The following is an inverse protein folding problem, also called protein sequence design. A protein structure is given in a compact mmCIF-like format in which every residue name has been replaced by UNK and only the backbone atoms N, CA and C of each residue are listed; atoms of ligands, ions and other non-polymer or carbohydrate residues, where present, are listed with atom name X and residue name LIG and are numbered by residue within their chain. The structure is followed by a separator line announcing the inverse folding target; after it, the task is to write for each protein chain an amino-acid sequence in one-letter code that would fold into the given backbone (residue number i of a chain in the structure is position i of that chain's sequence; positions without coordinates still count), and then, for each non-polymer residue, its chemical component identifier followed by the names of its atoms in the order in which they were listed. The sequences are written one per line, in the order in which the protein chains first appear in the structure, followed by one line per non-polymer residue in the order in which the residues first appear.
data_IF_164875687746
#
_entry.id   IF_164875687746
#
_cell.length_a   1.000
_cell.length_b   1.000
_cell.length_c   1.000
_cell.angle_alpha   90.00
_cell.angle_beta   90.00
_cell.angle_gamma   90.00
#
_symmetry.space_group_name_H-M   'P 1'
#
loop_
_entity.id
_entity.type
_entity.pdbx_description
1 polymer ?
#
# COMPACT_ATOMS: atom_id res chain seq x y z
N UNK A 1 -10.03 -29.28 -21.66
CA UNK A 1 -9.40 -28.26 -20.98
C UNK A 1 -8.16 -29.06 -19.97
N UNK A 2 -7.08 -29.05 -20.45
CA UNK A 2 -6.18 -29.21 -19.32
C UNK A 2 -5.96 -28.39 -18.14
N UNK A 3 -5.64 -28.86 -17.47
CA UNK A 3 -5.55 -27.94 -15.63
C UNK A 3 -4.00 -27.25 -15.99
N UNK A 4 -4.42 -25.70 -15.74
CA UNK A 4 -3.39 -25.34 -15.89
C UNK A 4 -2.25 -25.73 -14.65
N UNK A 5 -1.58 -26.37 -14.83
CA UNK A 5 -0.59 -27.14 -13.46
C UNK A 5 0.84 -26.63 -14.25
N UNK A 6 1.12 -25.30 -14.97
CA UNK A 6 2.31 -24.75 -14.64
C UNK A 6 2.96 -24.87 -12.93
N UNK A 7 4.27 -25.21 -13.54
CA UNK A 7 5.48 -25.58 -12.68
C UNK A 7 5.46 -24.44 -11.85
N UNK A 8 4.81 -24.79 -10.50
CA UNK A 8 5.30 -23.82 -9.19
C UNK A 8 6.24 -24.28 -8.46
N UNK A 9 7.40 -25.59 -8.97
CA UNK A 9 8.70 -25.59 -8.65
C UNK A 9 9.74 -24.47 -8.98
N UNK A 10 9.65 -23.64 -9.39
CA UNK A 10 10.61 -22.73 -10.00
C UNK A 10 10.42 -21.35 -8.67
N UNK A 11 9.91 -21.44 -7.71
CA UNK A 11 9.51 -20.23 -6.91
C UNK A 11 10.34 -19.83 -5.89
N UNK A 12 11.19 -18.59 -6.02
CA UNK A 12 12.32 -18.73 -4.78
C UNK A 12 12.64 -17.75 -3.52
N UNK A 13 11.45 -16.71 -3.82
CA UNK A 13 11.27 -16.14 -2.58
C UNK A 13 10.16 -15.95 -1.98
N UNK A 14 9.58 -15.85 -0.69
CA UNK A 14 8.19 -15.92 -0.05
C UNK A 14 8.24 -15.11 1.43
N UNK A 15 7.89 -13.99 1.58
CA UNK A 15 7.46 -13.68 2.94
C UNK A 15 6.05 -13.40 3.18
N UNK A 16 5.69 -14.66 4.27
CA UNK A 16 4.81 -14.73 4.82
C UNK A 16 4.06 -13.76 5.33
N UNK A 17 3.07 -13.30 4.99
CA UNK A 17 1.95 -12.59 6.64
C UNK A 17 0.36 -12.52 6.27
N UNK A 18 -0.07 -13.14 7.21
CA UNK A 18 -1.78 -13.18 6.97
C UNK A 18 -2.40 -12.14 7.22
N UNK A 19 -1.55 -10.35 6.80
CA UNK A 19 -1.91 -9.16 7.25
C UNK A 19 -1.52 -8.93 5.71
N UNK A 20 -2.68 -7.68 5.52
CA UNK A 20 -2.11 -6.83 4.44
C UNK A 20 -0.74 -5.89 4.10
N UNK A 21 0.21 -5.80 4.92
CA UNK A 21 1.71 -5.69 4.78
C UNK A 21 2.67 -7.05 4.20
N UNK A 22 1.57 -8.29 4.06
CA UNK A 22 2.17 -9.52 3.49
C UNK A 22 2.87 -8.95 1.85
N UNK A 23 4.06 -9.59 1.85
CA UNK A 23 4.76 -9.34 0.72
C UNK A 23 5.30 -10.63 -0.42
N UNK A 24 5.03 -10.86 -1.17
CA UNK A 24 5.38 -12.22 -1.86
C UNK A 24 6.65 -11.80 -2.68
N UNK A 25 7.28 -12.48 -3.00
CA UNK A 25 8.74 -11.49 -3.82
C UNK A 25 8.93 -12.71 -4.86
N UNK A 26 8.00 -12.94 -6.27
CA UNK A 26 8.85 -14.27 -7.12
C UNK A 26 9.81 -13.60 -7.68
N UNK A 27 10.80 -14.38 -7.79
CA UNK A 27 12.20 -14.26 -8.82
C UNK A 27 12.66 -15.71 -8.95
N UNK A 28 12.84 -15.01 -10.54
CA UNK A 28 13.01 -15.87 -11.96
C UNK A 28 14.31 -16.43 -11.43
N UNK A 29 14.63 -17.54 -11.98
CA UNK A 29 15.76 -18.71 -11.45
C UNK A 29 17.20 -17.91 -12.59
N UNK A 30 16.42 -17.45 -13.88
CA UNK A 30 17.61 -16.88 -14.79
C UNK A 30 18.29 -15.66 -14.09
N UNK A 31 17.96 -14.46 -13.28
CA UNK A 31 18.49 -13.99 -12.31
C UNK A 31 19.42 -14.09 -11.46
N UNK A 32 20.76 -13.56 -11.41
CA UNK A 32 21.77 -14.16 -10.41
C UNK A 32 22.17 -13.01 -9.64
N UNK A 33 23.24 -13.10 -8.45
CA UNK A 33 23.47 -12.37 -7.77
C UNK A 33 22.57 -11.77 -7.06
N UNK A 34 21.12 -12.08 -6.70
CA UNK A 34 20.17 -11.89 -5.95
C UNK A 34 21.14 -11.39 -4.47
N UNK A 35 20.41 -10.22 -3.95
CA UNK A 35 21.08 -10.05 -2.44
C UNK A 35 20.16 -9.01 -1.73
N UNK A 36 19.64 -9.46 -0.43
CA UNK A 36 18.51 -8.63 0.52
C UNK A 36 19.31 -8.24 1.66
N UNK A 37 19.04 -6.93 1.48
CA UNK A 37 19.59 -6.07 2.51
C UNK A 37 18.86 -6.67 3.90
N UNK A 38 20.24 -6.73 4.98
CA UNK A 38 20.46 -6.59 6.22
C UNK A 38 19.98 -5.35 7.01
N UNK A 39 19.27 -4.38 7.58
CA UNK A 39 18.97 -3.50 8.24
C UNK A 39 19.25 -3.64 9.22
N UNK A 40 19.73 -4.37 9.94
CA UNK A 40 20.94 -4.45 11.47
C UNK A 40 21.83 -4.70 10.82
N UNK A 41 22.60 -5.31 10.31
CA UNK A 41 24.22 -5.57 9.83
C UNK A 41 24.51 -4.37 9.09
N UNK A 42 23.07 -3.39 8.35
CA UNK A 42 23.73 -2.42 7.18
C UNK A 42 24.46 -2.81 6.24
N UNK A 43 24.47 -4.21 5.63
CA UNK A 43 24.79 -4.86 4.68
C UNK A 43 24.31 -5.80 3.70
N UNK A 44 24.56 -5.92 2.45
CA UNK A 44 23.92 -6.64 1.51
C UNK A 44 23.97 -8.06 1.76
N UNK A 45 23.40 -9.54 2.07
CA UNK A 45 23.64 -10.68 2.48
C UNK A 45 23.04 -11.51 1.04
N UNK A 46 23.85 -12.27 0.22
CA UNK A 46 23.28 -13.20 -0.70
C UNK A 46 22.26 -13.96 -0.27
N UNK A 47 21.19 -13.83 -1.20
CA UNK A 47 20.13 -14.85 -0.94
C UNK A 47 20.40 -16.33 -1.48
N UNK A 48 20.07 -17.07 -0.68
CA UNK A 48 19.87 -18.73 -1.10
C UNK A 48 18.73 -19.50 -0.91
N UNK A 49 18.38 -20.16 -2.05
CA UNK A 49 17.25 -21.14 -2.18
C UNK A 49 15.51 -20.18 -1.84
N UNK A 50 14.70 -20.83 -1.04
CA UNK A 50 13.81 -20.78 -0.83
C UNK A 50 13.82 -19.54 0.72
N UNK A 51 13.67 -18.92 1.00
CA UNK A 51 13.13 -18.32 2.29
C UNK A 51 11.28 -17.85 2.73
N UNK A 52 11.21 -18.23 3.51
CA UNK A 52 9.90 -18.14 4.14
C UNK A 52 10.13 -17.35 5.76
N UNK A 53 9.48 -16.52 5.42
CA UNK A 53 9.54 -16.07 6.98
C UNK A 53 8.50 -15.86 7.55
N UNK A 54 7.22 -16.85 8.38
CA UNK A 54 6.04 -16.74 8.85
C UNK A 54 6.41 -16.14 10.05
N UNK A 55 6.50 -16.29 11.55
CA UNK A 55 6.05 -16.04 12.77
C UNK A 55 6.78 -15.41 13.42
N UNK A 56 8.02 -14.10 12.69
CA UNK A 56 8.16 -12.91 13.16
C UNK A 56 9.15 -11.68 12.80
N UNK A 57 7.83 -10.97 12.34
CA UNK A 57 8.71 -9.74 11.49
C UNK A 57 9.48 -9.04 12.46
N UNK A 58 9.27 -8.80 13.00
CA UNK A 58 9.77 -7.65 14.48
C UNK A 58 11.43 -8.11 14.66
N UNK A 59 11.88 -9.80 14.40
CA UNK A 59 12.71 -9.95 14.23
C UNK A 59 13.70 -10.24 13.13
N UNK A 60 12.82 -10.14 12.22
CA UNK A 60 13.29 -10.54 10.65
C UNK A 60 14.55 -9.56 10.27
N UNK A 61 15.84 -9.58 10.15
CA UNK A 61 16.37 -7.97 10.02
C UNK A 61 16.61 -7.96 8.57
N UNK A 62 16.19 -8.64 7.58
CA UNK A 62 16.15 -8.70 6.39
C UNK A 62 14.90 -7.46 6.07
N UNK A 63 14.21 -7.06 6.69
CA UNK A 63 13.32 -6.14 6.22
C UNK A 63 13.25 -4.88 7.69
N UNK A 64 12.44 -3.69 7.06
CA UNK A 64 12.55 -2.73 8.10
C UNK A 64 10.99 -2.66 8.55
N UNK A 65 10.10 -2.32 9.96
CA UNK A 65 9.02 -2.77 9.85
C UNK A 65 7.74 -1.67 10.22
N UNK A 66 7.61 -0.48 10.60
CA UNK A 66 7.40 0.70 11.42
C UNK A 66 5.79 0.50 11.20
N UNK A 67 5.01 0.64 12.76
CA UNK A 67 3.48 1.23 12.75
C UNK A 67 4.01 2.30 12.92
N UNK A 68 2.45 2.66 12.72
CA UNK A 68 1.77 4.85 12.38
C UNK A 68 2.27 4.75 14.08
N UNK A 69 2.91 6.32 14.19
CA UNK A 69 2.30 7.10 15.78
C UNK A 69 1.29 6.82 16.23
N UNK A 70 0.69 6.42 17.53
CA UNK A 70 -0.58 6.43 18.01
C UNK A 70 -1.76 7.52 17.94
N UNK A 71 -0.59 8.86 17.93
CA UNK A 71 -2.02 9.96 18.02
C UNK A 71 -2.14 10.40 16.56
N UNK A 72 -1.84 9.86 15.62
CA UNK A 72 -2.30 9.79 13.90
C UNK A 72 -3.72 8.79 13.87
N UNK A 73 -3.93 8.00 15.10
CA UNK A 73 -5.47 7.25 15.23
C UNK A 73 -5.89 7.53 16.66
N UNK A 74 -5.91 8.17 17.05
CA UNK A 74 -6.03 7.97 18.60
C UNK A 74 -7.21 7.27 18.95
N UNK A 75 -8.46 6.89 18.71
CA UNK A 75 -9.25 5.94 18.59
C UNK A 75 -8.93 4.45 18.40
N UNK A 76 -8.25 3.96 18.08
CA UNK A 76 -7.45 3.18 18.06
C UNK A 76 -6.17 2.52 18.51
N UNK A 77 -6.24 2.44 19.82
CA UNK A 77 -4.94 1.76 21.06
C UNK A 77 -4.40 0.68 19.87
N UNK A 78 -5.08 -0.12 19.35
CA UNK A 78 -4.08 -1.12 18.65
C UNK A 78 -3.95 -1.27 17.26
N UNK A 79 -3.48 -0.14 16.14
CA UNK A 79 -3.31 0.08 15.07
C UNK A 79 -2.53 -1.37 14.42
N UNK A 80 -3.19 -1.81 13.44
CA UNK A 80 -2.26 -2.96 12.60
C UNK A 80 -1.40 -1.94 11.20
N UNK A 81 -1.69 -0.68 11.39
CA UNK A 81 -1.61 0.26 9.67
C UNK A 81 0.02 0.47 10.41
N UNK A 82 0.67 0.69 9.19
CA UNK A 82 2.08 0.93 9.67
C UNK A 82 2.57 0.74 6.94
N UNK A 83 3.90 0.33 7.48
CA UNK A 83 4.81 -0.28 6.29
C UNK A 83 5.71 -0.98 6.23
N UNK A 84 6.26 -2.13 5.51
CA UNK A 84 7.24 -2.61 5.51
C UNK A 84 8.21 -2.09 4.59
N UNK A 85 9.46 -2.19 4.24
CA UNK A 85 10.18 -1.87 3.43
C UNK A 85 11.38 -3.37 3.59
N UNK A 86 11.46 -3.52 2.25
CA UNK A 86 12.94 -4.61 2.03
C UNK A 86 13.57 -3.82 0.79
N UNK A 87 14.80 -4.21 0.84
CA UNK A 87 15.56 -4.02 0.18
C UNK A 87 16.68 -4.79 -0.46
N UNK A 88 16.55 -4.67 -1.97
CA UNK A 88 17.06 -5.86 -2.72
C UNK A 88 18.64 -5.50 -3.97
N UNK A 89 19.11 -6.09 -3.77
CA UNK A 89 20.26 -5.91 -5.03
C UNK A 89 20.16 -7.03 -5.98
N UNK A 90 19.76 -6.14 -6.97
CA UNK A 90 19.51 -7.44 -8.02
C UNK A 90 20.68 -7.54 -9.46
N UNK A 91 21.34 -7.90 -10.06
CA UNK A 91 22.87 -7.52 -10.33
C UNK A 91 23.20 -5.62 -10.53
N UNK A 92 23.14 -5.12 -11.28
CA UNK A 92 24.14 -3.50 -11.00
C UNK A 92 22.91 -2.61 -10.40
N UNK A 93 21.88 -3.20 -10.16
CA UNK A 93 20.50 -2.21 -9.43
C UNK A 93 20.40 -2.62 -8.23
N UNK A 94 19.92 -1.55 -7.04
CA UNK A 94 19.69 -1.67 -5.41
C UNK A 94 18.24 -0.59 -5.67
N UNK A 95 17.70 -1.41 -4.82
CA UNK A 95 16.20 -0.36 -4.70
C UNK A 95 15.45 -0.94 -3.49
N UNK A 96 14.59 -0.01 -2.95
CA UNK A 96 13.56 -0.40 -2.04
C UNK A 96 11.80 -0.64 -2.50
N UNK A 97 11.44 -1.84 -1.79
CA UNK A 97 10.14 -2.20 -2.15
C UNK A 97 9.31 -2.02 -0.95
N UNK A 98 8.31 -1.17 -1.02
CA UNK A 98 7.80 -0.67 0.29
C UNK A 98 6.05 -0.78 0.21
N UNK A 99 5.96 -1.65 1.08
CA UNK A 99 4.56 -2.35 0.96
C UNK A 99 3.84 -0.97 2.11
N UNK A 100 2.56 -0.07 2.10
CA UNK A 100 1.84 0.39 2.95
C UNK A 100 1.03 0.02 3.36
N UNK A 101 0.51 0.36 4.05
CA UNK A 101 -1.05 0.17 4.49
C UNK A 101 -1.84 1.00 5.52
N UNK A 102 -2.60 2.12 4.95
CA UNK A 102 -2.93 3.13 5.48
C UNK A 102 -4.53 2.97 6.34
N UNK A 103 -4.41 4.28 6.94
CA UNK A 103 -6.14 3.89 7.47
C UNK A 103 -7.28 4.18 6.78
N UNK A 104 -8.34 3.03 7.03
CA UNK A 104 -9.19 3.31 5.89
C UNK A 104 -10.59 3.90 6.97
N UNK A 105 -11.74 4.04 6.33
CA UNK A 105 -12.66 5.06 6.94
C UNK A 105 -13.42 4.04 7.55
N UNK A 106 -14.19 3.34 8.14
CA UNK A 106 -15.88 2.26 8.69
C UNK A 106 -16.58 1.94 7.60
N UNK A 107 -17.17 2.99 6.66
CA UNK A 107 -17.68 2.98 5.51
C UNK A 107 -17.66 3.71 4.57
N UNK A 108 -18.07 3.48 3.33
CA UNK A 108 -17.02 3.85 1.84
C UNK A 108 -18.20 5.17 1.68
N UNK A 109 -20.02 4.78 2.44
CA UNK A 109 -21.02 5.72 1.87
C UNK A 109 -20.73 6.96 3.28
N UNK A 110 -20.19 6.75 4.09
CA UNK A 110 -19.79 7.83 5.01
C UNK A 110 -18.49 8.61 4.70
N UNK A 111 -17.87 7.98 4.12
CA UNK A 111 -16.47 8.86 3.17
C UNK A 111 -16.97 9.66 2.56
N UNK A 112 -18.03 9.50 1.44
CA UNK A 112 -18.63 9.63 0.37
C UNK A 112 -19.63 11.23 1.02
N UNK A 113 -20.62 10.83 1.80
CA UNK A 113 -21.68 11.84 2.55
C UNK A 113 -20.48 13.32 3.02
N UNK A 114 -19.45 12.92 3.87
CA UNK A 114 -18.26 13.65 4.42
C UNK A 114 -17.30 13.55 3.51
N UNK A 115 -17.21 14.25 2.15
CA UNK A 115 -16.42 13.93 1.23
C UNK A 115 -15.89 15.06 1.54
N UNK A 116 -13.98 15.84 1.58
CA UNK A 116 -13.29 14.88 1.58
C UNK A 116 -13.28 13.80 3.21
N UNK A 117 -13.27 12.81 3.19
CA UNK A 117 -13.39 11.58 3.83
C UNK A 117 -12.53 12.32 5.24
N UNK A 118 -13.29 12.29 6.40
CA UNK A 118 -12.51 12.69 7.28
C UNK A 118 -11.01 12.17 7.93
N UNK A 119 -10.53 10.80 6.95
CA UNK A 119 -9.65 10.03 7.08
C UNK A 119 -8.81 10.14 5.96
N UNK A 120 -8.99 11.44 5.11
CA UNK A 120 -7.79 11.83 4.05
C UNK A 120 -7.00 12.25 4.46
N UNK A 121 -6.74 13.78 5.41
CA UNK A 121 -6.05 13.58 6.46
C UNK A 121 -4.72 13.29 6.90
N UNK A 122 -5.61 12.03 7.44
CA UNK A 122 -4.86 10.73 7.95
C UNK A 122 -3.71 10.10 7.45
N UNK A 123 -4.32 9.71 6.07
CA UNK A 123 -3.91 9.49 5.20
C UNK A 123 -3.16 10.12 4.73
N UNK A 124 -2.80 11.36 4.34
CA UNK A 124 -1.95 11.87 3.78
C UNK A 124 -0.87 12.28 4.85
N UNK A 125 -1.22 12.36 6.48
CA UNK A 125 0.09 12.37 6.97
C UNK A 125 1.06 10.88 7.41
N UNK A 126 -0.01 9.54 7.19
CA UNK A 126 0.47 8.55 6.83
C UNK A 126 1.87 7.96 5.85
N UNK A 127 1.22 8.85 4.83
CA UNK A 127 2.12 8.69 3.80
C UNK A 127 3.38 9.42 3.67
N UNK A 128 3.15 10.95 4.32
CA UNK A 128 4.63 11.80 4.63
C UNK A 128 5.22 11.02 5.44
N UNK A 129 5.00 10.53 6.77
CA UNK A 129 5.40 9.98 7.63
C UNK A 129 6.33 8.61 7.20
N UNK A 130 5.63 7.82 6.04
CA UNK A 130 6.56 6.57 5.24
C UNK A 130 7.71 7.15 4.21
N UNK A 131 7.32 8.15 3.88
CA UNK A 131 8.50 9.05 2.75
C UNK A 131 9.64 9.64 3.41
N UNK A 132 9.29 10.12 4.74
CA UNK A 132 10.51 10.80 5.47
C UNK A 132 11.37 9.31 6.40
N UNK A 133 10.93 8.61 6.96
CA UNK A 133 11.13 7.47 7.15
C UNK A 133 12.28 6.65 6.01
N UNK A 134 11.40 6.28 4.85
CA UNK A 134 12.35 5.93 3.89
C UNK A 134 13.44 6.72 3.16
N UNK A 135 13.84 7.86 3.55
CA UNK A 135 14.27 9.06 2.97
C UNK A 135 15.15 10.01 4.04
N UNK A 136 15.01 9.19 4.91
CA UNK A 136 15.99 9.87 6.05
C UNK A 136 17.84 9.06 6.00
N UNK A 137 18.14 9.58 7.07
CA UNK A 137 20.16 9.72 6.78
C UNK A 137 20.25 8.16 7.27
N UNK A 138 19.62 7.65 8.16
CA UNK A 138 19.56 5.61 8.76
C UNK A 138 20.51 5.19 7.84
N UNK A 139 19.74 5.26 6.19
CA UNK A 139 20.94 3.91 5.06
C UNK A 139 20.84 4.86 4.13
N UNK A 140 21.47 4.08 2.84
CA UNK A 140 21.70 5.01 2.00
C UNK A 140 20.39 5.14 0.87
N UNK A 141 20.54 6.61 0.35
CA UNK A 141 18.92 6.89 -0.89
C UNK A 141 19.16 5.28 -1.78
N UNK A 142 18.02 5.00 -2.07
CA UNK A 142 17.88 4.14 -3.66
C UNK A 142 16.53 4.67 -3.53
N UNK A 143 16.60 4.48 -5.25
CA UNK A 143 15.64 4.14 -5.92
C UNK A 143 14.29 3.29 -4.98
N UNK A 144 13.19 3.80 -4.85
CA UNK A 144 12.10 3.31 -4.29
C UNK A 144 10.51 2.82 -5.22
N UNK A 145 9.86 1.77 -4.64
CA UNK A 145 8.61 1.35 -5.04
C UNK A 145 7.77 1.75 -4.09
N UNK A 146 6.63 2.18 -3.55
CA UNK A 146 5.65 2.50 -2.80
C UNK A 146 4.54 1.79 -3.45
N UNK A 147 3.93 0.61 -2.93
CA UNK A 147 2.47 -0.29 -3.21
C UNK A 147 1.75 -0.48 -1.78
N UNK A 148 0.83 -0.91 -2.29
CA UNK A 148 0.02 -1.96 -0.89
C UNK A 148 -1.15 -1.34 -1.08
N UNK A 149 -2.17 -1.17 0.09
CA UNK A 149 -3.01 -0.47 0.51
C UNK A 149 -3.45 0.87 0.89
N UNK A 150 -3.10 1.80 -0.03
CA UNK A 150 -3.15 3.09 0.11
C UNK A 150 -4.57 3.91 1.11
N UNK A 151 -5.31 2.74 0.88
CA UNK A 151 -7.08 3.15 1.21
C UNK A 151 -7.62 4.57 0.49
N UNK A 152 -7.14 4.86 -0.41
CA UNK A 152 -7.51 5.81 -0.77
C UNK A 152 -8.70 6.05 -1.37
N UNK A 153 -9.82 7.26 -1.54
CA UNK A 153 -11.56 6.91 -2.21
C UNK A 153 -11.16 8.35 -2.65
N UNK A 154 -11.81 7.80 -3.83
CA UNK A 154 -12.44 8.62 -5.06
C UNK A 154 -13.46 9.60 -4.82
N UNK A 155 -12.86 10.95 -4.55
CA UNK A 155 -13.77 12.28 -4.48
C UNK A 155 -15.21 12.21 -5.16
N UNK A 156 -15.70 11.00 -5.00
CA UNK A 156 -17.15 11.04 -6.23
C UNK A 156 -17.88 11.63 -6.33
N UNK A 157 -18.38 12.87 -4.72
CA UNK A 157 -18.97 13.39 -4.81
C UNK A 157 -19.06 14.98 -5.79
N UNK A 158 -17.87 15.43 -5.71
CA UNK A 158 -17.78 16.66 -6.25
C UNK A 158 -17.87 16.16 -7.97
N UNK A 159 -17.21 14.91 -8.67
CA UNK A 159 -17.41 14.61 -10.03
C UNK A 159 -18.88 13.89 -10.30
N UNK A 160 -19.93 13.50 -9.35
CA UNK A 160 -21.63 13.87 -9.81
C UNK A 160 -21.83 15.04 -9.61
N UNK A 161 -21.72 16.30 -8.43
CA UNK A 161 -21.88 16.77 -8.40
C UNK A 161 -21.50 18.43 -9.51
N UNK A 162 -20.02 17.85 -10.89
CA UNK A 162 -20.13 18.64 -11.73
C UNK A 162 -20.84 17.65 -12.89
N UNK A 163 -21.18 16.85 -13.05
CA UNK A 163 -21.36 16.13 -13.79
C UNK A 163 -22.85 16.34 -14.13
N UNK A 164 -23.70 16.33 -12.90
CA UNK A 164 -25.39 16.86 -12.92
C UNK A 164 -25.67 18.09 -13.10
N UNK A 165 -24.29 19.10 -12.74
CA UNK A 165 -24.68 20.46 -12.79
C UNK A 165 -25.28 21.30 -14.17
N UNK A 166 -24.62 20.89 -15.41
CA UNK A 166 -25.00 21.58 -16.62
C UNK A 166 -26.34 20.65 -17.42
N UNK A 167 -27.26 19.70 -16.41
CA UNK A 167 -28.31 19.06 -16.50
C UNK A 167 -29.39 19.30 -15.65
N UNK A 168 -29.10 20.71 -14.69
CA UNK A 168 -30.33 21.17 -13.85
C UNK A 168 -30.87 22.67 -14.12
N UNK A 169 -29.75 22.84 -14.39
CA UNK A 169 -29.51 24.62 -14.81
C UNK A 169 -30.42 25.52 -15.94
N UNK A 170 -31.03 24.18 -16.77
CA UNK A 170 -31.58 24.07 -17.50
C UNK A 170 -33.50 23.54 -17.41
N UNK A 171 -33.61 23.27 -16.15
CA UNK A 171 -34.78 22.24 -15.35
C UNK A 171 -35.34 23.02 -15.05
N UNK A 172 -34.76 24.19 -14.10
CA UNK A 172 -35.79 24.84 -13.48
C UNK A 172 -36.27 26.07 -13.92
N UNK A 173 -35.78 26.63 -15.29
CA UNK A 173 -36.10 28.04 -15.35
C UNK A 173 -37.74 28.01 -16.48
N UNK A 174 -37.94 26.33 -17.00
CA UNK A 174 -39.23 26.18 -17.81
C UNK A 174 -40.05 25.13 -16.85
N UNK A 175 -41.51 26.12 -16.15
CA UNK A 175 -42.58 25.08 -15.78
C UNK A 175 -42.84 24.45 -16.43
N UNK A 176 -42.60 23.53 -17.02
CA UNK A 176 -43.16 22.51 -17.60
C UNK A 176 -43.45 20.41 -17.18
N UNK A 177 -44.01 21.09 -16.18
CA UNK A 177 -45.43 19.74 -15.50
C UNK A 177 -44.73 18.30 -15.61
N UNK A 178 -45.19 17.79 -14.21
CA UNK A 178 -45.83 16.54 -13.77
C UNK A 178 -46.19 15.68 -15.13
N UNK A 179 -45.48 14.45 -15.40
CA UNK A 179 -46.11 13.43 -15.72
C UNK A 179 -44.82 12.32 -15.97
N UNK A 180 -44.02 11.78 -14.91
CA UNK A 180 -43.74 10.06 -15.21
C UNK A 180 -43.48 10.03 -14.28
N UNK A 181 -44.01 9.19 -13.86
CA UNK A 181 -44.55 7.94 -13.00
C UNK A 181 -45.34 8.70 -11.80
N UNK A 182 -46.54 7.98 -11.41
CA UNK A 182 -47.58 7.94 -10.45
C UNK A 182 -47.58 8.63 -9.40
#
# INVERSE_FOLDING_TARGET
MEPLTENVSNLTHACFLPQALGSFYFIHESLKNIQQFDFKAKKFKKVVGKETYSETLESTPSLEKEKFPQDYFPECKWSRKGFIRTRWALADCAFDLVNIHLFHDASNLIAWEKSPSVYSGTRQKALGYVLDRITDQRHERLPYFVFGDFNFRLDSKQVIEVSVTPYTDNLFDTGQWCTALC
#
